data_IF_871475152213
#
_entry.id   IF_871475152213
#
_cell.length_a   1.000
_cell.length_b   1.000
_cell.length_c   1.000
_cell.angle_alpha   90.00
_cell.angle_beta   90.00
_cell.angle_gamma   90.00
#
_symmetry.space_group_name_H-M   'P 1'
#
loop_
_entity.id
_entity.type
_entity.pdbx_description
1 polymer ?
#
# COMPACT_ATOMS: atom_id res chain seq x y z
N UNK A 1 24.78 6.22 3.10
CA UNK A 1 24.14 7.43 1.70
C UNK A 1 22.29 7.32 1.87
N UNK A 2 22.08 8.79 2.21
CA UNK A 2 20.62 9.39 2.63
C UNK A 2 20.83 11.19 2.01
N UNK A 3 19.38 11.40 1.46
CA UNK A 3 19.11 12.34 1.14
C UNK A 3 18.92 13.25 -0.07
N UNK A 4 19.58 12.17 -1.24
CA UNK A 4 19.23 12.60 -2.31
C UNK A 4 17.51 13.37 -3.12
N UNK A 5 16.81 13.14 -1.79
CA UNK A 5 15.23 13.81 -2.52
C UNK A 5 14.71 15.04 -2.05
N UNK A 6 15.65 15.47 -0.86
CA UNK A 6 15.62 16.83 -0.63
C UNK A 6 15.79 17.63 -1.90
N UNK A 7 16.43 17.48 -2.69
CA UNK A 7 16.47 18.60 -3.45
C UNK A 7 15.72 18.82 -4.77
N UNK A 8 14.74 19.37 -4.25
CA UNK A 8 13.50 20.60 -5.03
C UNK A 8 12.43 20.77 -4.18
N UNK A 9 12.72 21.53 -3.27
CA UNK A 9 11.21 21.64 -2.15
C UNK A 9 10.29 22.62 -3.09
N UNK A 10 9.01 21.28 -3.03
CA UNK A 10 7.64 21.93 -3.66
C UNK A 10 7.15 22.54 -2.72
N UNK A 11 7.07 24.09 -2.67
CA UNK A 11 6.66 24.33 -1.52
C UNK A 11 4.74 24.56 -1.44
N UNK A 12 4.33 23.02 -1.85
CA UNK A 12 3.11 22.61 -1.27
C UNK A 12 3.13 21.69 -0.84
N UNK A 13 3.82 21.01 -0.47
CA UNK A 13 3.95 19.34 -0.02
C UNK A 13 4.27 19.61 1.76
N UNK A 14 3.25 18.77 2.68
CA UNK A 14 4.09 18.60 3.92
C UNK A 14 4.35 17.40 4.15
N UNK A 15 5.19 16.80 5.07
CA UNK A 15 5.43 15.73 5.14
C UNK A 15 5.01 15.31 6.78
N UNK A 16 4.17 14.45 7.00
CA UNK A 16 3.47 14.11 8.20
C UNK A 16 4.24 12.58 8.48
N UNK A 17 4.77 12.40 9.56
CA UNK A 17 4.97 10.81 9.99
C UNK A 17 3.52 10.39 10.91
N UNK A 18 2.95 9.75 9.84
CA UNK A 18 2.05 8.64 10.33
C UNK A 18 1.68 7.84 9.33
N UNK A 19 0.65 6.91 9.55
CA UNK A 19 0.17 5.75 8.79
C UNK A 19 -1.32 5.96 8.88
N UNK A 20 -1.77 5.24 7.98
CA UNK A 20 -3.62 4.77 7.49
C UNK A 20 -4.58 5.28 9.17
N UNK A 21 -3.76 4.76 10.36
CA UNK A 21 -4.61 4.54 11.57
C UNK A 21 -4.17 5.82 12.64
N UNK A 22 -3.47 6.41 11.96
CA UNK A 22 -2.44 7.43 12.77
C UNK A 22 -2.65 8.81 13.03
N UNK A 23 -2.50 8.48 11.62
CA UNK A 23 -3.12 10.24 10.07
C UNK A 23 -4.13 10.93 10.76
N UNK A 24 -3.30 12.29 11.67
CA UNK A 24 -5.05 13.36 11.88
C UNK A 24 -5.10 14.27 10.71
N UNK A 25 -5.76 14.28 10.16
CA UNK A 25 -6.41 15.52 8.92
C UNK A 25 -6.59 17.00 9.54
N UNK A 26 -6.19 18.19 8.83
CA UNK A 26 -6.18 19.19 9.64
C UNK A 26 -6.22 20.11 8.43
N UNK A 27 -7.15 20.92 8.36
CA UNK A 27 -7.55 22.12 6.98
C UNK A 27 -8.68 21.99 6.54
N UNK A 28 -9.41 22.05 5.17
CA UNK A 28 -9.94 21.83 4.28
C UNK A 28 -10.00 20.14 4.08
N UNK A 29 -11.80 19.65 3.68
CA UNK A 29 -11.36 17.76 3.46
C UNK A 29 -11.02 18.07 1.68
N UNK A 30 -10.43 16.75 1.55
CA UNK A 30 -9.09 16.74 0.30
C UNK A 30 -10.39 16.71 -0.63
N UNK A 31 -9.27 16.74 -2.40
CA UNK A 31 -10.26 16.57 -2.75
C UNK A 31 -10.14 14.94 -3.40
N UNK A 32 -8.79 14.32 -3.50
CA UNK A 32 -8.11 13.35 -3.38
C UNK A 32 -7.28 12.74 -2.57
N UNK A 33 -7.33 11.30 -2.79
CA UNK A 33 -6.74 10.37 -1.71
C UNK A 33 -5.59 9.55 -2.53
N UNK A 34 -4.45 9.75 -2.31
CA UNK A 34 -3.64 8.54 -3.08
C UNK A 34 -2.85 7.58 -2.36
N UNK A 35 -3.48 6.26 -2.27
CA UNK A 35 -2.15 5.51 -1.73
C UNK A 35 -1.64 4.14 -2.84
N UNK A 36 -0.58 3.82 -2.34
CA UNK A 36 0.09 2.74 -3.53
C UNK A 36 1.02 1.95 -2.40
N UNK A 37 0.87 0.33 -2.69
CA UNK A 37 1.29 -1.01 -2.00
C UNK A 37 1.33 -0.68 -0.96
N UNK A 38 -0.02 -0.32 -0.18
CA UNK A 38 0.55 0.29 1.40
C UNK A 38 -0.79 -0.58 2.29
N UNK A 39 -1.94 -0.62 2.15
CA UNK A 39 -2.91 -0.75 2.55
C UNK A 39 -3.16 -2.45 3.20
N UNK A 40 -2.69 -3.61 2.00
CA UNK A 40 -1.99 -4.58 1.94
C UNK A 40 -1.19 -4.69 3.19
N UNK A 41 -0.54 -4.18 4.22
CA UNK A 41 -0.22 -4.38 5.06
C UNK A 41 -0.79 -4.45 6.84
N UNK A 42 -1.89 -4.14 6.11
CA UNK A 42 -3.75 -4.10 7.33
C UNK A 42 -4.13 -4.97 7.70
N UNK A 43 -4.42 -6.07 8.20
CA UNK A 43 -5.40 -6.72 8.43
C UNK A 43 -6.60 -6.62 7.97
N UNK A 44 -8.14 -6.75 7.59
CA UNK A 44 -8.67 -6.98 7.48
C UNK A 44 -9.81 -6.12 7.79
N UNK A 45 -9.74 -5.90 9.15
CA UNK A 45 -10.24 -5.42 10.33
C UNK A 45 -10.05 -3.95 10.05
N UNK A 46 -8.62 -3.70 10.05
CA UNK A 46 -8.26 -2.58 10.35
C UNK A 46 -7.89 -1.92 9.13
N UNK A 47 -8.09 -2.62 7.89
CA UNK A 47 -8.08 -2.39 5.91
C UNK A 47 -9.68 -1.63 6.48
N UNK A 48 -10.35 -1.80 7.32
CA UNK A 48 -11.87 -1.54 6.96
C UNK A 48 -11.85 0.25 7.82
N UNK A 49 -11.62 0.18 8.61
CA UNK A 49 -11.14 1.08 9.60
C UNK A 49 -10.55 2.63 9.03
N UNK A 50 -9.07 1.72 8.44
CA UNK A 50 -8.32 2.66 7.38
C UNK A 50 -9.22 3.53 6.05
N UNK A 51 -9.87 2.91 5.51
CA UNK A 51 -11.28 3.31 4.85
C UNK A 51 -12.19 4.31 5.16
N UNK A 52 -12.37 3.82 6.24
CA UNK A 52 -13.50 4.66 6.96
C UNK A 52 -12.51 6.32 7.51
N UNK A 53 -11.63 6.29 7.91
CA UNK A 53 -10.77 7.33 7.95
C UNK A 53 -10.46 8.02 6.53
N UNK A 54 -9.91 7.82 5.44
CA UNK A 54 -9.94 7.65 4.13
C UNK A 54 -11.17 8.86 3.73
N UNK A 55 -12.55 8.13 3.97
CA UNK A 55 -13.50 8.95 3.47
C UNK A 55 -14.26 9.83 4.31
N UNK A 56 -13.68 9.55 5.71
CA UNK A 56 -13.73 11.13 6.11
C UNK A 56 -12.86 12.71 6.04
N UNK A 57 -11.89 11.94 5.55
CA UNK A 57 -11.15 13.30 5.19
C UNK A 57 -10.98 13.95 3.49
N UNK A 58 -11.89 12.81 2.82
CA UNK A 58 -12.19 13.31 1.49
C UNK A 58 -13.65 14.28 1.34
N UNK A 59 -13.69 15.00 0.72
CA UNK A 59 -14.73 16.20 0.25
C UNK A 59 -15.91 15.24 -0.24
N UNK A 60 -17.39 15.41 -0.18
CA UNK A 60 -18.50 14.69 -1.17
C UNK A 60 -17.57 14.85 -2.71
N UNK A 61 -17.82 13.75 -3.13
CA UNK A 61 -17.25 13.13 -4.06
C UNK A 61 -15.81 13.72 -4.51
N UNK A 62 -15.36 13.84 -3.32
CA UNK A 62 -13.71 13.41 -3.52
C UNK A 62 -13.51 11.69 -4.03
N UNK A 63 -12.68 11.45 -4.52
CA UNK A 63 -11.81 10.42 -4.66
C UNK A 63 -10.70 9.71 -4.16
N UNK A 64 -10.76 8.49 -3.49
CA UNK A 64 -10.05 7.77 -3.50
C UNK A 64 -9.34 6.68 -4.62
N UNK A 65 -7.92 7.16 -4.95
CA UNK A 65 -7.32 6.28 -5.85
C UNK A 65 -6.63 5.28 -5.31
N UNK A 66 -6.78 4.54 -5.26
CA UNK A 66 -6.02 2.66 -4.53
C UNK A 66 -5.93 2.15 -5.56
N UNK A 67 -4.16 1.79 -5.41
CA UNK A 67 -3.43 1.06 -6.35
C UNK A 67 -2.34 -0.07 -5.15
N UNK A 68 -3.29 -1.23 -5.63
CA UNK A 68 -2.81 -2.13 -4.40
C UNK A 68 -2.38 -3.87 -5.19
N UNK A 69 -2.05 -4.60 -4.34
CA UNK A 69 -1.89 -6.01 -4.37
C UNK A 69 -3.51 -6.62 -4.25
N UNK A 70 -3.75 -7.38 -5.05
CA UNK A 70 -4.92 -7.88 -5.18
C UNK A 70 -4.66 -9.38 -5.39
N UNK A 71 -5.02 -10.31 -5.13
CA UNK A 71 -5.19 -11.91 -5.60
C UNK A 71 -6.23 -12.02 -6.75
N UNK A 72 -6.32 -12.11 -7.66
CA UNK A 72 -7.51 -12.24 -8.93
C UNK A 72 -7.51 -13.57 -9.49
N UNK A 73 -7.77 -14.35 -8.40
CA UNK A 73 -7.99 -16.13 -8.65
C UNK A 73 -8.87 -16.67 -7.73
N UNK A 74 -9.25 -17.49 -7.74
CA UNK A 74 -10.27 -18.89 -6.94
C UNK A 74 -8.93 -19.17 -5.75
N UNK A 75 -10.01 -19.43 -5.02
CA UNK A 75 -9.42 -20.59 -4.09
C UNK A 75 -8.74 -21.80 -3.80
N UNK A 76 -9.21 -22.55 -5.30
CA UNK A 76 -8.75 -23.69 -5.95
C UNK A 76 -7.66 -23.82 -6.35
N UNK A 77 -7.31 -22.40 -7.15
CA UNK A 77 -6.13 -22.05 -7.83
C UNK A 77 -5.07 -21.48 -6.98
N UNK A 78 -4.76 -21.41 -5.84
CA UNK A 78 -3.90 -20.17 -4.63
C UNK A 78 -2.69 -21.54 -4.58
N UNK A 79 -2.34 -22.36 -4.36
CA UNK A 79 -1.64 -23.03 -4.45
C UNK A 79 -0.87 -23.03 -5.81
N UNK A 80 -1.05 -23.05 -6.33
CA UNK A 80 -0.63 -23.22 -8.05
C UNK A 80 -0.08 -22.12 -8.52
N UNK A 81 -0.87 -20.73 -8.51
CA UNK A 81 -0.65 -19.66 -9.01
C UNK A 81 0.10 -18.98 -7.69
N UNK A 82 0.47 -18.69 -6.35
CA UNK A 82 0.88 -17.89 -5.39
C UNK A 82 2.55 -19.03 -5.71
N UNK A 83 2.84 -20.32 -5.56
CA UNK A 83 4.30 -20.70 -6.06
C UNK A 83 4.75 -20.41 -7.41
N UNK A 84 3.70 -20.35 -8.13
CA UNK A 84 3.84 -19.46 -9.68
C UNK A 84 5.16 -18.21 -9.31
N UNK A 85 4.14 -17.14 -8.82
CA UNK A 85 4.24 -15.74 -8.21
C UNK A 85 5.68 -15.92 -7.65
N UNK A 86 6.04 -16.88 -6.63
CA UNK A 86 6.73 -16.65 -5.54
C UNK A 86 7.97 -17.36 -6.44
N UNK A 87 8.11 -17.84 -7.93
CA UNK A 87 9.25 -18.77 -7.68
C UNK A 87 8.95 -17.78 -9.51
N UNK A 88 9.11 -16.63 -9.95
CA UNK A 88 8.84 -15.21 -10.42
C UNK A 88 10.12 -14.63 -9.80
N UNK A 89 10.71 -14.87 -8.55
CA UNK A 89 11.04 -14.00 -7.61
C UNK A 89 12.79 -14.29 -8.19
N UNK A 90 13.61 -13.43 -8.10
CA UNK A 90 14.97 -13.73 -8.76
C UNK A 90 15.63 -14.07 -7.30
N UNK A 91 16.97 -14.91 -7.58
CA UNK A 91 17.99 -15.01 -6.50
C UNK A 91 18.49 -13.80 -5.59
N UNK A 92 18.41 -12.50 -5.80
CA UNK A 92 18.92 -11.54 -5.81
C UNK A 92 18.38 -10.05 -5.93
N UNK A 93 18.06 -8.80 -5.05
CA UNK A 93 17.44 -7.68 -5.39
C UNK A 93 17.82 -7.12 -6.03
N UNK A 94 18.28 -7.16 -7.16
CA UNK A 94 19.25 -6.04 -7.96
C UNK A 94 18.56 -6.48 -9.00
N UNK A 95 17.43 -6.76 -9.37
CA UNK A 95 16.44 -6.99 -10.51
C UNK A 95 14.89 -7.01 -10.24
N UNK A 96 14.26 -6.86 -8.55
CA UNK A 96 12.93 -7.18 -8.18
C UNK A 96 13.17 -7.68 -6.85
N UNK A 97 12.25 -8.07 -6.59
CA UNK A 97 11.84 -8.81 -5.39
C UNK A 97 12.16 -9.93 -5.46
N UNK A 98 13.00 -10.64 -4.59
CA UNK A 98 13.42 -12.05 -3.66
C UNK A 98 12.38 -13.23 -4.00
N UNK A 99 12.60 -14.62 -4.14
CA UNK A 99 11.61 -15.43 -4.24
C UNK A 99 11.23 -15.16 -2.48
N UNK A 100 11.95 -15.12 -1.62
CA UNK A 100 11.77 -15.21 0.13
C UNK A 100 11.15 -13.71 0.49
N UNK A 101 11.40 -12.75 -0.10
CA UNK A 101 11.18 -11.63 -0.25
C UNK A 101 9.05 -12.18 0.03
N UNK A 102 9.09 -12.48 -1.86
CA UNK A 102 7.88 -12.83 -2.33
C UNK A 102 6.78 -13.87 -1.30
N UNK A 103 7.73 -14.88 -0.83
CA UNK A 103 7.15 -15.31 0.20
C UNK A 103 7.14 -15.66 1.83
N UNK A 104 7.53 -14.02 1.89
CA UNK A 104 7.59 -13.75 3.35
C UNK A 104 6.17 -12.49 3.18
N UNK A 105 6.27 -11.67 1.75
CA UNK A 105 4.77 -10.96 1.15
C UNK A 105 3.21 -12.16 1.61
N UNK A 106 3.03 -13.26 1.04
CA UNK A 106 2.23 -14.21 0.95
C UNK A 106 1.80 -14.74 2.68
N UNK A 107 2.99 -14.55 3.49
CA UNK A 107 3.17 -14.96 4.76
C UNK A 107 2.48 -14.16 5.54
N UNK A 108 3.12 -12.76 6.12
CA UNK A 108 2.68 -12.10 6.82
C UNK A 108 1.63 -10.91 6.28
N UNK A 109 2.17 -10.81 5.11
CA UNK A 109 0.76 -9.49 4.80
C UNK A 109 -0.08 -9.95 4.42
N UNK A 110 -1.07 -9.22 4.02
CA UNK A 110 -2.19 -9.07 3.94
C UNK A 110 -2.74 -8.43 2.49
N UNK A 111 -2.99 -8.90 1.66
CA UNK A 111 -2.94 -8.91 -0.02
C UNK A 111 -4.41 -9.71 -0.10
N UNK A 112 -5.56 -8.68 -0.84
CA UNK A 112 -6.98 -8.90 -0.83
C UNK A 112 -7.19 -10.17 -2.02
#
# INVERSE_FOLDING_TARGET
MADTWRSKWVANVECVNAGFLTYEHTGEPADFVYTRNALHHLPDFWKAVALTRIASMLRPEGVLRLRDLVYSFGPSEADALLEAWIASGGSDSSAGWTRDELRAHVRDEHST
#
